data_IF_277804303880
#
_entry.id   IF_277804303880
#
_cell.length_a   1.000
_cell.length_b   1.000
_cell.length_c   1.000
_cell.angle_alpha   90.00
_cell.angle_beta   90.00
_cell.angle_gamma   90.00
#
_symmetry.space_group_name_H-M   'P 1'
#
loop_
_entity.id
_entity.type
_entity.pdbx_description
1 polymer ?
#
# COMPACT_ATOMS: atom_id res chain seq x y z
N UNK A 1 -9.89 -11.48 1.74
CA UNK A 1 -8.54 -10.57 2.24
C UNK A 1 -8.32 -8.77 1.14
N UNK A 2 -7.98 -7.82 1.53
CA UNK A 2 -7.72 -7.11 1.05
C UNK A 2 -6.37 -7.10 0.40
N UNK A 3 -5.93 -7.58 -1.03
CA UNK A 3 -4.51 -7.22 -1.45
C UNK A 3 -4.27 -5.98 -1.85
N UNK A 4 -4.32 -5.53 -0.82
CA UNK A 4 -3.04 -3.71 -1.16
C UNK A 4 -2.15 -3.91 -1.94
N UNK A 5 -2.44 -3.46 -3.42
CA UNK A 5 -1.33 -3.74 -4.06
C UNK A 5 -0.64 -2.34 -3.71
N UNK A 6 0.62 -2.28 -3.03
CA UNK A 6 1.49 -1.18 -2.21
C UNK A 6 2.28 -1.43 -3.74
N UNK A 7 2.00 -0.31 -4.66
CA UNK A 7 2.81 -0.40 -5.89
C UNK A 7 4.29 0.69 -5.69
N UNK A 8 4.68 0.30 -4.36
CA UNK A 8 6.10 1.33 -4.25
C UNK A 8 6.63 -0.08 -2.98
N UNK A 9 6.74 -1.37 -3.30
CA UNK A 9 6.80 -2.46 -2.77
C UNK A 9 8.37 -2.92 -3.36
N UNK A 10 9.43 -2.30 -4.16
CA UNK A 10 10.57 -2.74 -4.46
C UNK A 10 11.59 -2.11 -3.88
N UNK A 11 11.84 -1.53 -2.77
CA UNK A 11 12.94 -0.63 -2.14
C UNK A 11 14.21 -2.33 -1.70
N UNK A 12 14.84 -2.33 -3.10
CA UNK A 12 15.99 -2.34 -2.74
C UNK A 12 16.72 -3.60 -1.75
N UNK A 13 16.77 -4.74 -3.05
CA UNK A 13 18.46 -5.97 -2.78
C UNK A 13 18.47 -6.06 -4.27
N UNK A 14 18.80 -5.10 -5.07
CA UNK A 14 19.48 -5.51 -6.32
C UNK A 14 20.79 -4.75 -6.14
N UNK A 15 21.79 -4.61 -4.72
CA UNK A 15 23.01 -3.88 -4.27
C UNK A 15 23.76 -4.75 -3.78
N UNK A 16 24.28 -6.29 -4.20
CA UNK A 16 25.69 -7.20 -3.60
C UNK A 16 25.85 -7.86 -4.94
N UNK A 17 25.01 -8.01 -6.18
CA UNK A 17 25.35 -8.63 -7.56
C UNK A 17 24.91 -8.28 -8.76
N UNK A 18 25.94 -7.29 -8.82
CA UNK A 18 26.49 -6.50 -10.35
C UNK A 18 27.73 -5.56 -10.31
N UNK A 19 28.55 -5.88 -9.14
CA UNK A 19 30.33 -5.31 -9.23
C UNK A 19 31.26 -6.35 -9.67
N UNK A 20 30.92 -7.20 -10.04
CA UNK A 20 32.03 -7.73 -10.65
C UNK A 20 32.06 -7.94 -12.60
N UNK A 21 33.24 -7.57 -13.43
CA UNK A 21 33.69 -8.04 -14.05
C UNK A 21 33.06 -7.32 -15.60
N UNK A 22 33.43 -5.92 -15.62
CA UNK A 22 33.91 -6.02 -17.49
C UNK A 22 35.02 -6.68 -17.81
N UNK A 23 34.44 -7.81 -19.04
CA UNK A 23 35.57 -7.67 -20.09
C UNK A 23 35.09 -8.71 -20.90
N UNK A 24 34.48 -7.87 -22.42
CA UNK A 24 35.25 -8.29 -23.95
C UNK A 24 34.17 -9.55 -23.86
N UNK A 25 33.94 -9.82 -25.09
CA UNK A 25 33.80 -9.03 -26.68
C UNK A 25 32.67 -10.26 -27.51
N UNK A 26 32.64 -9.31 -28.63
CA UNK A 26 31.40 -9.91 -30.02
C UNK A 26 31.12 -11.41 -30.67
N UNK A 27 29.89 -11.82 -30.44
CA UNK A 27 29.83 -12.28 -31.89
C UNK A 27 28.26 -12.74 -31.93
N UNK A 28 27.92 -12.28 -32.87
CA UNK A 28 27.15 -12.43 -34.23
C UNK A 28 25.93 -13.81 -34.46
N UNK A 29 24.57 -13.57 -34.81
CA UNK A 29 23.15 -14.51 -35.84
C UNK A 29 23.09 -15.14 -35.20
N UNK A 30 21.50 -14.36 -35.02
CA UNK A 30 20.59 -15.03 -35.76
C UNK A 30 20.33 -17.13 -35.41
N UNK A 31 19.19 -17.66 -34.94
CA UNK A 31 18.42 -18.26 -35.92
C UNK A 31 17.14 -18.33 -34.58
N UNK A 32 15.96 -18.02 -34.86
CA UNK A 32 14.48 -18.28 -34.61
C UNK A 32 14.31 -19.59 -34.66
N UNK A 33 13.91 -20.02 -33.57
CA UNK A 33 13.27 -21.38 -33.82
C UNK A 33 12.14 -21.52 -32.37
N UNK A 34 11.01 -21.57 -33.24
CA UNK A 34 9.96 -21.93 -32.14
C UNK A 34 9.61 -23.18 -32.23
N UNK A 35 9.59 -23.43 -30.51
CA UNK A 35 9.13 -24.76 -30.10
C UNK A 35 7.78 -24.48 -29.04
N UNK A 36 6.63 -25.04 -29.92
CA UNK A 36 5.41 -25.12 -28.97
C UNK A 36 5.25 -26.46 -28.32
N UNK A 37 5.55 -26.56 -27.46
CA UNK A 37 5.15 -27.50 -26.30
C UNK A 37 3.98 -27.26 -24.90
N UNK A 38 2.86 -27.92 -24.87
CA UNK A 38 2.04 -28.37 -24.16
C UNK A 38 1.55 -27.35 -22.80
N UNK A 39 0.40 -26.72 -23.24
CA UNK A 39 -0.66 -26.36 -22.11
C UNK A 39 -0.97 -27.88 -21.50
N UNK A 40 -0.14 -27.66 -19.92
CA UNK A 40 -0.42 -28.63 -18.94
C UNK A 40 -1.97 -28.03 -18.51
N UNK A 41 -2.91 -28.23 -18.55
CA UNK A 41 -3.84 -27.89 -17.67
C UNK A 41 -3.58 -28.68 -16.35
N UNK A 42 -3.17 -28.03 -15.15
CA UNK A 42 -3.30 -28.09 -13.64
C UNK A 42 -4.30 -27.62 -13.31
N UNK A 43 -5.15 -28.46 -13.30
CA UNK A 43 -6.50 -27.81 -12.62
C UNK A 43 -6.10 -27.68 -10.87
N UNK A 44 -6.51 -26.72 -10.89
CA UNK A 44 -6.26 -25.54 -9.14
C UNK A 44 -7.31 -26.10 -9.07
N UNK A 45 -7.61 -27.26 -7.85
CA UNK A 45 -9.09 -27.14 -6.97
C UNK A 45 -8.86 -26.32 -6.16
N UNK A 46 -9.48 -25.30 -6.17
CA UNK A 46 -10.30 -24.33 -4.90
C UNK A 46 -10.73 -24.82 -3.63
N UNK A 47 -9.56 -24.72 -3.11
CA UNK A 47 -9.97 -25.56 -1.32
C UNK A 47 -10.89 -24.14 -0.91
N UNK A 48 -12.60 -24.53 -0.96
CA UNK A 48 -12.98 -23.79 -0.15
C UNK A 48 -13.02 -23.19 1.05
N UNK A 49 -12.46 -22.16 0.77
CA UNK A 49 -12.18 -21.16 2.03
C UNK A 49 -13.04 -21.74 3.34
N UNK A 50 -12.65 -22.31 4.34
CA UNK A 50 -13.85 -22.31 5.24
C UNK A 50 -14.29 -20.85 5.98
N UNK A 51 -15.74 -20.93 6.40
CA UNK A 51 -16.20 -19.65 6.11
C UNK A 51 -15.81 -18.64 7.41
N UNK A 52 -15.37 -17.43 7.29
CA UNK A 52 -14.90 -16.24 8.48
C UNK A 52 -15.95 -16.55 9.65
N UNK A 53 -16.02 -17.34 10.50
CA UNK A 53 -16.71 -16.64 11.96
C UNK A 53 -16.31 -15.35 12.35
N UNK A 54 -17.41 -14.17 12.11
CA UNK A 54 -17.21 -13.58 12.33
C UNK A 54 -18.13 -13.09 13.99
N UNK A 55 -17.56 -12.06 14.39
CA UNK A 55 -17.60 -12.24 16.39
C UNK A 55 -18.84 -11.75 16.51
N UNK A 56 -19.76 -11.50 15.90
CA UNK A 56 -20.98 -11.16 15.99
C UNK A 56 -22.33 -11.02 15.19
N UNK A 57 -23.05 -12.24 15.47
CA UNK A 57 -23.74 -12.91 14.29
C UNK A 57 -25.87 -12.06 14.86
N UNK A 58 -26.35 -12.01 14.07
CA UNK A 58 -27.69 -12.19 14.54
C UNK A 58 -28.34 -13.35 14.02
N UNK A 59 -29.93 -13.53 13.94
CA UNK A 59 -30.13 -14.80 14.18
C UNK A 59 -30.69 -15.32 12.66
N UNK A 60 -30.03 -14.40 11.62
CA UNK A 60 -30.17 -14.78 10.17
C UNK A 60 -29.34 -14.54 9.24
N UNK A 61 -28.36 -14.36 10.57
CA UNK A 61 -26.47 -14.26 9.21
C UNK A 61 -26.31 -13.15 8.70
N UNK A 62 -27.19 -11.55 9.05
CA UNK A 62 -27.10 -10.15 8.66
C UNK A 62 -26.30 -9.37 9.72
N UNK A 63 -25.10 -9.42 8.97
CA UNK A 63 -24.20 -8.42 9.92
C UNK A 63 -24.88 -6.83 9.72
N UNK A 64 -25.09 -6.02 11.21
CA UNK A 64 -25.59 -4.92 11.00
C UNK A 64 -24.29 -4.11 11.43
N UNK A 65 -23.43 -3.19 11.15
CA UNK A 65 -22.61 -2.12 11.52
C UNK A 65 -22.90 -0.64 12.33
N UNK A 66 -23.01 -0.22 12.81
CA UNK A 66 -23.22 1.11 13.59
C UNK A 66 -22.09 1.71 14.24
N UNK A 67 -21.66 2.67 14.23
CA UNK A 67 -20.72 3.79 14.32
C UNK A 67 -21.66 4.91 15.91
N UNK A 68 -21.01 4.85 17.05
CA UNK A 68 -21.49 5.93 17.76
C UNK A 68 -20.49 6.68 18.23
N UNK A 69 -20.37 7.70 17.65
CA UNK A 69 -19.32 8.74 17.38
C UNK A 69 -19.49 9.73 18.06
N UNK A 70 -18.59 10.83 18.95
CA UNK A 70 -19.16 11.94 19.72
C UNK A 70 -18.32 13.38 19.07
N UNK A 71 -19.28 13.74 18.68
CA UNK A 71 -18.91 15.55 18.51
C UNK A 71 -17.22 15.68 19.16
N UNK A 72 -16.91 15.94 18.53
CA UNK A 72 -15.31 17.16 18.98
C UNK A 72 -14.41 16.07 19.56
N UNK A 73 -14.92 14.84 19.47
CA UNK A 73 -13.71 13.54 19.91
C UNK A 73 -12.82 13.23 19.00
N UNK A 74 -11.73 12.90 19.32
CA UNK A 74 -10.68 12.00 17.83
C UNK A 74 -10.26 10.33 18.42
N UNK A 75 -10.51 9.74 17.55
CA UNK A 75 -10.30 8.56 17.46
C UNK A 75 -9.06 8.07 16.77
N UNK A 76 -8.07 7.63 17.50
CA UNK A 76 -6.68 7.16 16.87
C UNK A 76 -6.87 5.36 16.12
N UNK A 77 -6.71 5.67 14.61
CA UNK A 77 -6.39 3.99 14.39
C UNK A 77 -4.80 3.58 13.64
N UNK A 78 -4.60 2.60 13.86
CA UNK A 78 -3.21 2.48 13.18
C UNK A 78 -3.68 0.61 12.63
N UNK A 79 -3.26 0.61 11.58
CA UNK A 79 -2.94 -0.69 10.83
C UNK A 79 -1.70 -1.51 10.33
N UNK A 80 -1.47 -2.38 10.66
CA UNK A 80 -0.28 -3.50 10.62
C UNK A 80 -0.17 -4.13 9.31
N UNK A 81 0.32 -4.33 8.37
CA UNK A 81 0.18 -5.58 7.21
C UNK A 81 2.18 -5.95 7.42
N UNK A 82 1.96 -7.21 7.52
CA UNK A 82 3.44 -8.13 7.80
C UNK A 82 3.24 -8.89 6.42
N UNK A 83 4.04 -9.06 5.73
CA UNK A 83 4.37 -9.97 4.19
C UNK A 83 5.34 -10.36 4.58
N UNK A 84 5.69 -11.75 4.33
CA UNK A 84 6.55 -13.09 4.40
C UNK A 84 7.01 -13.19 2.75
N UNK A 85 7.76 -12.82 2.24
CA UNK A 85 8.39 -13.32 0.97
C UNK A 85 9.38 -14.15 1.20
N UNK A 86 9.33 -15.47 -0.01
CA UNK A 86 10.37 -16.50 0.31
C UNK A 86 10.35 -16.89 -1.43
N UNK A 87 11.92 -16.64 -2.08
CA UNK A 87 12.12 -17.08 -3.18
C UNK A 87 13.11 -17.63 -2.82
N UNK A 88 13.40 -19.44 -3.80
CA UNK A 88 13.93 -20.12 -4.38
C UNK A 88 15.05 -19.74 -5.22
N UNK A 89 16.46 -19.82 -5.26
CA UNK A 89 17.07 -19.70 -6.15
C UNK A 89 16.96 -20.75 -6.90
N UNK A 90 17.92 -20.77 -8.55
CA UNK A 90 17.80 -22.09 -9.29
C UNK A 90 18.53 -22.87 -8.83
N UNK A 91 19.48 -23.45 -7.14
CA UNK A 91 20.38 -23.63 -7.17
C UNK A 91 19.23 -24.42 -5.66
N UNK A 92 17.98 -24.29 -5.37
CA UNK A 92 17.56 -24.25 -4.77
C UNK A 92 17.58 -23.94 -2.99
N UNK A 93 18.27 -22.81 -3.19
CA UNK A 93 18.73 -22.13 -2.11
C UNK A 93 17.64 -21.07 -1.89
N UNK A 94 16.77 -21.04 -0.37
CA UNK A 94 15.80 -19.91 0.06
C UNK A 94 16.40 -19.09 0.49
N UNK A 95 16.06 -17.82 -0.15
CA UNK A 95 15.88 -16.44 0.19
C UNK A 95 14.66 -15.98 1.03
N UNK A 96 14.66 -15.72 1.97
CA UNK A 96 13.07 -14.94 3.07
C UNK A 96 13.42 -13.30 3.49
N UNK A 97 12.67 -12.55 2.86
CA UNK A 97 12.49 -11.49 3.45
C UNK A 97 10.69 -11.49 3.97
N UNK A 98 11.18 -10.13 5.23
CA UNK A 98 9.92 -9.44 5.55
C UNK A 98 9.42 -8.47 5.39
N UNK A 99 8.55 -8.13 5.01
CA UNK A 99 8.29 -6.26 4.97
C UNK A 99 6.73 -6.28 6.24
N UNK A 100 7.48 -4.86 6.67
CA UNK A 100 5.74 -4.64 7.43
C UNK A 100 5.74 -3.22 7.17
N UNK A 101 4.46 -2.43 7.14
CA UNK A 101 3.89 -1.23 6.97
C UNK A 101 2.97 -1.43 7.99
N UNK A 102 3.02 -0.62 8.89
CA UNK A 102 2.05 0.51 10.04
C UNK A 102 2.01 1.69 9.29
N UNK A 103 0.40 2.04 9.09
CA UNK A 103 -0.05 3.33 8.83
C UNK A 103 -1.01 3.56 10.08
N UNK A 104 -0.67 4.98 10.58
CA UNK A 104 -1.43 5.76 11.80
C UNK A 104 -2.38 6.93 11.20
N UNK A 105 -3.54 6.86 11.85
CA UNK A 105 -4.81 7.62 11.65
C UNK A 105 -5.00 8.08 12.52
N UNK A 106 -5.52 9.33 12.64
CA UNK A 106 -6.60 9.95 13.41
C UNK A 106 -8.43 10.39 12.92
N UNK A 107 -9.27 10.30 13.25
CA UNK A 107 -10.45 10.79 12.27
C UNK A 107 -10.90 11.45 13.88
N UNK A 108 -11.17 13.01 13.49
CA UNK A 108 -11.92 14.08 14.03
C UNK A 108 -13.66 13.83 14.09
N UNK A 109 -14.45 13.89 14.99
CA UNK A 109 -15.44 14.12 14.64
C UNK A 109 -16.13 15.39 14.82
N UNK A 110 -16.14 15.91 13.43
CA UNK A 110 -15.92 17.81 13.08
C UNK A 110 -17.41 17.96 13.49
N UNK A 111 -18.47 17.12 13.08
CA UNK A 111 -20.03 17.31 13.32
C UNK A 111 -21.17 16.10 13.42
N UNK A 112 -22.20 15.68 13.62
CA UNK A 112 -23.03 14.85 13.94
C UNK A 112 -24.21 15.41 13.80
N UNK A 113 -25.03 15.34 12.57
CA UNK A 113 -26.62 16.19 12.03
C UNK A 113 -27.06 14.93 11.38
N UNK A 114 -28.54 14.97 12.09
CA UNK A 114 -29.64 14.44 10.86
C UNK A 114 -28.89 13.05 10.57
N UNK A 115 -28.08 12.00 11.21
CA UNK A 115 -27.83 10.62 11.13
C UNK A 115 -26.14 11.03 10.25
N UNK A 116 -25.63 12.20 10.30
CA UNK A 116 -24.77 11.68 8.98
C UNK A 116 -23.46 12.46 10.03
N UNK A 117 -22.42 11.83 10.62
CA UNK A 117 -21.07 12.36 10.33
C UNK A 117 -20.52 13.26 9.44
N UNK A 118 -20.21 14.26 9.74
CA UNK A 118 -18.69 14.81 9.34
C UNK A 118 -17.35 14.85 9.95
N UNK A 119 -16.48 14.00 9.49
CA UNK A 119 -15.24 13.12 9.59
C UNK A 119 -14.40 14.02 9.16
N UNK A 120 -13.22 14.43 9.81
CA UNK A 120 -11.66 14.32 9.22
C UNK A 120 -11.01 13.03 9.13
N UNK A 121 -10.36 12.44 8.35
CA UNK A 121 -9.95 11.48 8.50
C UNK A 121 -7.80 12.00 8.38
N UNK A 122 -7.31 12.21 9.28
CA UNK A 122 -5.91 12.11 9.16
C UNK A 122 -5.06 11.46 8.76
N UNK A 123 -3.63 11.05 7.96
CA UNK A 123 -2.99 10.35 7.91
C UNK A 123 -1.19 10.69 8.79
N UNK A 124 -1.41 10.29 9.91
CA UNK A 124 -0.16 11.35 10.98
C UNK A 124 0.78 10.48 10.65
N UNK A 125 1.14 9.28 10.33
CA UNK A 125 2.06 8.49 10.42
C UNK A 125 2.04 7.37 9.21
N UNK A 126 2.83 6.91 8.82
CA UNK A 126 3.67 5.76 8.17
C UNK A 126 5.42 5.31 8.39
N UNK A 127 5.22 3.85 9.02
CA UNK A 127 6.22 3.03 8.88
C UNK A 127 5.88 1.94 8.15
N UNK A 128 7.39 2.18 7.48
CA UNK A 128 8.02 0.96 6.49
C UNK A 128 9.02 -0.38 7.09
N UNK A 129 9.37 -1.35 7.30
CA UNK A 129 10.62 -1.93 7.55
C UNK A 129 10.21 -2.90 6.58
N UNK A 130 11.41 -3.29 6.04
CA UNK A 130 11.99 -4.13 5.60
C UNK A 130 13.10 -5.34 6.32
N UNK A 131 13.09 -6.38 6.18
CA UNK A 131 14.20 -7.60 6.86
C UNK A 131 14.59 -8.62 5.50
N UNK A 132 15.85 -8.27 5.41
CA UNK A 132 16.08 -9.71 4.97
C UNK A 132 18.06 -9.98 4.72
N UNK A 133 18.05 -11.73 5.18
CA UNK A 133 19.17 -11.38 5.23
C UNK A 133 20.30 -11.28 6.84
N UNK A 134 19.50 -10.85 7.55
CA UNK A 134 19.82 -10.05 8.96
C UNK A 134 20.24 -8.93 8.88
N UNK A 135 19.99 -8.06 7.51
CA UNK A 135 19.59 -6.69 7.35
C UNK A 135 18.03 -6.21 7.48
N UNK A 136 17.95 -4.84 8.66
CA UNK A 136 16.69 -4.37 8.71
C UNK A 136 16.90 -2.75 7.94
N UNK A 137 15.95 -2.33 6.80
CA UNK A 137 15.43 -0.98 6.59
C UNK A 137 14.51 -0.52 7.27
N UNK A 138 14.45 0.92 7.77
CA UNK A 138 13.25 1.18 8.54
C UNK A 138 13.29 2.75 7.56
N UNK A 139 12.23 2.71 7.06
CA UNK A 139 11.58 4.11 6.58
C UNK A 139 10.37 4.67 7.60
N UNK A 140 10.71 5.64 8.46
CA UNK A 140 9.12 6.33 9.09
C UNK A 140 9.37 7.45 9.17
N UNK A 141 7.90 8.10 9.15
CA UNK A 141 7.69 9.67 8.64
C UNK A 141 7.46 10.30 10.03
N UNK A 142 7.48 9.59 11.23
CA UNK A 142 7.79 10.38 12.50
C UNK A 142 9.25 10.69 12.97
N UNK A 143 10.11 10.17 12.61
CA UNK A 143 11.82 10.06 12.51
C UNK A 143 11.92 11.12 11.84
N UNK A 144 13.32 11.75 12.18
CA UNK A 144 13.79 12.29 11.22
C UNK A 144 14.14 11.84 9.14
N UNK A 145 14.55 12.44 8.46
CA UNK A 145 14.89 12.33 7.15
C UNK A 145 16.22 10.95 7.23
N UNK A 146 15.94 9.90 6.43
CA UNK A 146 16.91 8.99 6.09
C UNK A 146 18.36 9.81 5.60
N UNK A 147 19.63 9.79 5.84
CA UNK A 147 20.33 10.23 5.12
C UNK A 147 21.51 9.43 3.97
N UNK A 148 20.35 8.08 3.30
CA UNK A 148 20.37 7.92 2.13
C UNK A 148 19.63 8.32 1.19
N UNK A 149 20.11 9.23 0.15
CA UNK A 149 19.10 10.11 -0.78
C UNK A 149 18.11 9.05 -1.20
N UNK A 150 18.24 7.87 -1.66
CA UNK A 150 16.83 6.66 -2.20
C UNK A 150 16.13 6.39 -0.82
N UNK A 151 16.40 6.26 0.37
CA UNK A 151 15.65 5.92 1.51
C UNK A 151 14.43 7.80 1.86
N UNK A 152 15.41 8.57 1.55
CA UNK A 152 15.28 10.36 2.40
C UNK A 152 14.42 10.22 0.90
N UNK A 153 14.14 9.88 -0.22
CA UNK A 153 13.03 9.91 -1.36
C UNK A 153 11.47 9.43 -1.19
N UNK A 154 11.86 8.13 -0.57
CA UNK A 154 10.54 7.30 -0.04
C UNK A 154 10.24 8.20 1.22
N UNK A 155 10.82 8.41 2.53
CA UNK A 155 10.42 9.56 3.40
C UNK A 155 9.79 10.32 2.74
N UNK A 156 9.91 11.30 1.51
CA UNK A 156 9.86 12.62 1.16
C UNK A 156 7.81 12.43 0.95
N UNK A 157 8.43 11.09 -0.06
CA UNK A 157 6.46 10.72 -0.54
C UNK A 157 5.95 10.13 0.54
N UNK A 158 5.96 9.50 1.24
CA UNK A 158 5.46 9.01 2.81
C UNK A 158 4.97 10.07 3.38
N UNK A 159 6.16 11.72 3.68
CA UNK A 159 5.50 12.75 4.41
C UNK A 159 4.67 13.52 3.84
N UNK A 160 4.35 13.40 2.49
CA UNK A 160 3.12 13.58 2.28
C UNK A 160 2.10 13.59 2.04
N UNK A 161 2.26 12.16 1.85
CA UNK A 161 0.75 11.30 2.28
C UNK A 161 0.76 11.27 4.11
N UNK A 162 1.79 11.45 4.87
CA UNK A 162 1.66 11.21 5.95
C UNK A 162 1.54 12.94 6.58
N UNK A 163 0.47 13.48 6.52
CA UNK A 163 0.03 15.05 6.48
C UNK A 163 -1.40 15.23 5.95
N UNK A 164 -2.17 14.38 4.99
CA UNK A 164 -2.81 14.72 4.31
C UNK A 164 -3.74 14.51 5.13
N UNK A 165 -5.18 15.35 5.04
CA UNK A 165 -6.46 15.32 5.58
C UNK A 165 -7.59 14.98 4.36
N UNK A 166 -8.89 14.07 4.76
CA UNK A 166 -9.71 14.43 4.38
C UNK A 166 -10.72 14.36 5.40
N UNK A 167 -11.67 15.14 4.32
CA UNK A 167 -13.08 15.31 4.66
C UNK A 167 -13.86 14.06 4.58
N UNK A 168 -14.56 13.42 5.01
CA UNK A 168 -15.67 12.71 4.59
C UNK A 168 -17.25 12.91 5.65
N UNK A 169 -17.80 12.89 4.96
CA UNK A 169 -19.00 12.73 5.42
C UNK A 169 -19.90 11.14 5.00
N UNK A 170 -20.38 10.95 6.25
CA UNK A 170 -20.90 9.45 6.39
C UNK A 170 -21.89 8.88 7.30
N UNK A 171 -22.94 7.88 6.85
CA UNK A 171 -24.15 7.84 7.93
C UNK A 171 -23.71 7.07 9.27
N UNK A 172 -24.57 6.83 9.95
CA UNK A 172 -24.13 6.16 11.09
C UNK A 172 -23.87 4.03 11.25
N UNK A 173 -24.16 4.01 9.82
CA UNK A 173 -23.83 2.35 9.58
C UNK A 173 -22.28 2.19 8.81
N UNK A 174 -21.75 3.42 8.66
CA UNK A 174 -20.49 3.57 8.18
C UNK A 174 -20.86 3.59 6.16
N UNK A 175 -21.88 4.04 5.71
CA UNK A 175 -22.39 4.08 4.17
C UNK A 175 -21.70 5.56 4.14
N UNK A 176 -20.11 5.84 3.62
CA UNK A 176 -20.10 7.09 2.75
C UNK A 176 -20.52 7.62 1.99
N UNK A 177 -20.90 8.89 2.10
CA UNK A 177 -21.97 9.69 1.48
C UNK A 177 -20.69 10.23 0.09
N UNK A 178 -19.34 10.79 1.02
CA UNK A 178 -18.75 12.15 0.11
C UNK A 178 -17.53 11.74 0.92
N UNK A 179 -16.19 12.02 0.10
CA UNK A 179 -14.66 12.09 0.58
C UNK A 179 -14.36 13.69 -0.15
N UNK A 180 -13.69 14.35 0.60
CA UNK A 180 -12.95 15.28 -0.13
C UNK A 180 -11.51 15.66 0.05
N UNK A 181 -10.88 16.11 -0.93
CA UNK A 181 -9.31 16.64 -0.07
C UNK A 181 -8.13 15.27 -0.78
N UNK A 182 -8.95 14.32 -2.16
CA UNK A 182 -7.91 13.82 -1.93
C UNK A 182 -7.43 13.77 -3.45
N UNK A 183 -8.13 14.79 -4.42
CA UNK A 183 -7.31 15.85 -5.36
C UNK A 183 -6.07 16.61 -5.21
N UNK A 184 -6.00 17.28 -3.84
CA UNK A 184 -4.78 17.93 -3.01
C UNK A 184 -3.59 16.82 -2.71
N UNK A 185 -4.05 15.62 -2.21
CA UNK A 185 -3.38 14.41 -1.69
C UNK A 185 -2.34 14.02 -3.48
N UNK A 186 -3.08 13.87 -4.66
CA UNK A 186 -2.69 13.72 -5.98
C UNK A 186 -1.27 14.68 -6.42
N UNK A 187 -2.22 16.08 -6.32
CA UNK A 187 -1.24 17.34 -6.84
C UNK A 187 0.24 16.88 -5.97
N UNK A 188 0.15 17.29 -4.33
CA UNK A 188 0.96 16.98 -3.85
C UNK A 188 2.20 16.10 -4.10
N UNK A 189 1.75 14.58 -4.45
CA UNK A 189 2.31 13.20 -4.66
C UNK A 189 3.13 13.81 -6.23
N UNK A 190 2.35 14.60 -6.95
CA UNK A 190 3.01 14.40 -8.15
C UNK A 190 4.14 15.65 -7.92
N UNK A 191 4.12 16.56 -7.20
CA UNK A 191 5.09 17.47 -6.65
C UNK A 191 6.03 16.86 -6.06
N UNK A 192 6.10 16.18 -4.90
CA UNK A 192 7.12 15.59 -4.80
C UNK A 192 7.82 14.71 -5.26
N UNK A 193 7.57 13.57 -6.27
CA UNK A 193 8.07 12.93 -7.60
C UNK A 193 8.58 13.26 -8.33
N UNK A 194 8.21 14.75 -8.83
CA UNK A 194 8.30 15.40 -9.93
C UNK A 194 10.05 15.70 -9.96
N UNK A 195 10.72 16.00 -8.84
CA UNK A 195 12.59 16.37 -8.98
C UNK A 195 13.12 14.74 -9.08
N UNK A 196 12.18 13.51 -8.76
CA UNK A 196 13.21 12.26 -8.80
C UNK A 196 12.79 11.55 -10.66
N UNK A 197 11.22 11.87 -10.85
CA UNK A 197 11.06 11.37 -12.24
C UNK A 197 10.84 12.42 -13.21
N UNK A 198 12.27 12.69 -13.95
CA UNK A 198 12.47 13.74 -15.20
C UNK A 198 11.16 13.18 -16.12
N UNK A 199 10.97 12.17 -16.57
CA UNK A 199 10.68 12.20 -17.61
C UNK A 199 8.97 11.91 -17.36
N UNK A 200 8.16 12.69 -18.67
CA UNK A 200 7.11 13.00 -18.03
C UNK A 200 5.99 11.57 -18.55
N UNK A 201 6.19 10.45 -19.28
CA UNK A 201 5.52 9.38 -19.54
C UNK A 201 5.63 8.80 -17.93
N UNK A 202 6.65 8.26 -17.69
CA UNK A 202 7.16 7.65 -16.07
C UNK A 202 6.55 8.43 -14.80
N UNK A 203 6.34 9.43 -14.63
CA UNK A 203 5.75 10.73 -14.03
C UNK A 203 4.56 10.57 -14.17
N UNK A 204 3.82 10.44 -15.17
CA UNK A 204 2.02 10.46 -15.33
C UNK A 204 1.97 9.10 -15.00
N UNK A 205 2.81 7.53 -15.29
CA UNK A 205 2.40 6.62 -14.91
C UNK A 205 2.34 6.22 -13.32
N UNK A 206 3.65 7.13 -12.56
CA UNK A 206 3.73 6.77 -11.47
C UNK A 206 2.58 6.97 -10.59
N UNK A 207 1.82 8.80 -10.65
CA UNK A 207 0.73 9.04 -10.58
C UNK A 207 -0.90 8.47 -10.38
N UNK A 208 -0.72 8.16 -11.92
CA UNK A 208 -1.98 6.78 -11.93
C UNK A 208 -2.17 5.48 -11.57
N UNK A 209 -1.14 5.23 -11.30
CA UNK A 209 -0.67 3.96 -10.33
C UNK A 209 -0.94 4.58 -8.77
N UNK A 210 -0.61 5.35 -8.26
CA UNK A 210 -0.71 5.89 -7.27
C UNK A 210 -2.26 6.25 -6.83
N UNK A 211 -3.16 6.96 -8.23
CA UNK A 211 -4.50 6.76 -7.67
C UNK A 211 -5.03 5.54 -8.14
N UNK A 212 -4.49 4.76 -8.70
CA UNK A 212 -5.58 3.03 -8.34
C UNK A 212 -4.82 2.71 -6.90
N UNK A 213 -3.65 2.52 -6.56
CA UNK A 213 -3.77 2.12 -5.29
C UNK A 213 -4.26 2.84 -4.06
N UNK A 214 -4.77 4.55 -4.03
CA UNK A 214 -5.27 5.59 -2.99
C UNK A 214 -6.29 6.04 -4.06
N UNK A 215 -7.20 5.95 -3.21
CA UNK A 215 -8.78 6.45 -3.91
C UNK A 215 -9.46 6.52 -3.31
N UNK A 216 -11.12 7.03 -3.44
CA UNK A 216 -12.25 7.01 -2.54
C UNK A 216 -12.86 5.55 -2.15
N UNK A 217 -12.70 4.65 -3.30
CA UNK A 217 -12.78 3.21 -3.09
C UNK A 217 -12.54 2.93 -1.84
N UNK A 218 -10.81 2.81 -1.98
CA UNK A 218 -9.82 1.88 -0.97
C UNK A 218 -10.29 2.66 0.21
N UNK A 219 -10.69 4.40 0.99
CA UNK A 219 -11.20 4.37 1.68
C UNK A 219 -12.58 4.34 1.83
N UNK A 220 -13.72 4.00 1.57
CA UNK A 220 -15.13 3.83 1.71
C UNK A 220 -15.09 2.50 2.24
N UNK A 221 -14.31 1.40 1.95
CA UNK A 221 -14.17 0.09 2.31
C UNK A 221 -13.06 0.12 3.61
N UNK A 222 -12.88 0.82 4.60
CA UNK A 222 -12.36 1.03 5.38
C UNK A 222 -13.61 1.99 6.40
N UNK A 223 -14.77 2.03 6.05
CA UNK A 223 -15.88 2.33 6.72
C UNK A 223 -17.48 1.20 6.35
N UNK A 224 -17.16 0.90 5.46
CA UNK A 224 -18.06 -0.32 5.13
C UNK A 224 -18.30 -1.33 5.26
N UNK A 225 -17.77 -2.00 6.43
CA UNK A 225 -17.55 -3.01 7.05
C UNK A 225 -18.68 -3.97 7.79
#
# INVERSE_FOLDING_TARGET
MIKRILAIGIIGMTLVACSQDKKTTENTDKKQTTTTENAGTTTTEEEKAAPVVMAISDSAGVYTQKFILEKGQTYPFSSRQKEIQTIKDHTGKSMSGTQEVVDERNIVVENFENGVYELTLNIVGKKMSSTAEGKTVVVDTKAAAPKEEQLKNIWNINKVLAGSKFTVKMKENGEVISISGINDLYAKIEKAVSPLIKDANAKKAFVEQFKQGFNEKMIKEEFSK
#
